data_IF_738877416928
#
_entry.id   IF_738877416928
#
_cell.length_a   1.000
_cell.length_b   1.000
_cell.length_c   1.000
_cell.angle_alpha   90.00
_cell.angle_beta   90.00
_cell.angle_gamma   90.00
#
_symmetry.space_group_name_H-M   'P 1'
#
loop_
_entity.id
_entity.type
_entity.pdbx_description
1 polymer ?
#
# COMPACT_ATOMS: atom_id res chain seq x y z
N UNK A 1 -7.05 4.00 -25.20
CA UNK A 1 -5.94 4.17 -23.70
C UNK A 1 -7.46 3.97 -22.73
N UNK A 2 -6.80 2.83 -21.78
CA UNK A 2 -7.59 2.28 -20.50
C UNK A 2 -7.82 3.83 -19.85
N UNK A 3 -8.97 3.60 -19.52
CA UNK A 3 -9.82 4.96 -18.54
C UNK A 3 -9.30 4.77 -16.94
N UNK A 4 -8.39 5.89 -16.33
CA UNK A 4 -7.79 5.67 -14.88
C UNK A 4 -8.44 6.25 -14.30
N UNK A 5 -9.30 6.27 -13.02
CA UNK A 5 -9.60 6.91 -11.74
C UNK A 5 -8.98 6.68 -10.57
N UNK A 6 -8.23 8.15 -9.90
CA UNK A 6 -8.00 8.01 -8.52
C UNK A 6 -8.10 9.06 -8.07
N UNK A 7 -7.72 8.19 -6.54
CA UNK A 7 -8.17 9.51 -5.42
C UNK A 7 -7.34 9.31 -4.40
N UNK A 8 -6.44 10.76 -4.02
CA UNK A 8 -5.62 10.54 -3.04
C UNK A 8 -5.94 10.97 -1.22
N UNK A 9 -6.26 10.78 -0.53
CA UNK A 9 -6.83 11.09 1.22
C UNK A 9 -5.42 11.11 1.84
N UNK A 10 -5.46 12.28 2.64
CA UNK A 10 -4.36 12.08 3.61
C UNK A 10 -4.84 12.71 5.12
N UNK A 11 -4.14 12.51 6.02
CA UNK A 11 -4.76 12.76 7.32
C UNK A 11 -3.69 13.15 7.76
N UNK A 12 -3.27 14.19 7.87
CA UNK A 12 -2.16 15.28 8.18
C UNK A 12 -1.90 15.10 10.02
N UNK A 13 -3.11 14.72 10.68
CA UNK A 13 -3.51 14.82 12.13
C UNK A 13 -2.57 13.96 13.13
N UNK A 14 -2.29 12.52 12.07
CA UNK A 14 -1.84 10.96 12.81
C UNK A 14 -0.14 10.74 12.30
N UNK A 15 0.28 12.26 11.56
CA UNK A 15 2.10 12.33 11.23
C UNK A 15 3.01 11.67 11.68
N UNK A 16 3.17 11.66 13.16
CA UNK A 16 3.86 10.77 13.94
C UNK A 16 3.59 9.53 14.10
N UNK A 17 2.69 8.97 13.76
CA UNK A 17 1.97 7.41 13.06
C UNK A 17 3.46 6.63 12.78
N UNK A 18 3.62 7.59 11.96
CA UNK A 18 4.88 6.91 11.03
C UNK A 18 6.04 7.88 10.29
N UNK A 19 7.19 8.15 11.30
CA UNK A 19 8.02 9.27 10.58
C UNK A 19 9.50 9.14 11.51
N UNK A 20 10.56 9.83 10.24
CA UNK A 20 11.81 10.06 10.68
C UNK A 20 11.90 11.72 11.05
N UNK A 21 11.72 11.51 12.54
CA UNK A 21 11.48 13.02 13.26
C UNK A 21 12.70 14.03 12.77
N UNK A 22 13.64 13.66 12.00
CA UNK A 22 15.04 14.37 11.68
C UNK A 22 15.25 13.95 10.46
N UNK A 23 16.40 14.48 9.75
CA UNK A 23 17.24 14.80 8.31
C UNK A 23 16.28 14.88 7.12
N UNK A 24 14.97 15.70 7.33
CA UNK A 24 14.22 16.26 6.61
C UNK A 24 14.41 17.59 6.69
N UNK A 25 13.75 18.32 5.57
CA UNK A 25 13.60 20.32 5.90
C UNK A 25 13.24 20.68 6.95
N UNK A 26 12.17 20.09 7.69
CA UNK A 26 11.68 21.02 9.12
C UNK A 26 12.95 20.74 10.34
N UNK A 27 13.69 19.45 10.12
CA UNK A 27 14.45 19.66 11.28
C UNK A 27 15.86 18.64 10.87
N UNK A 28 16.52 19.42 9.79
CA UNK A 28 18.11 19.10 9.37
C UNK A 28 18.88 18.25 10.24
N UNK A 29 18.92 18.97 11.39
CA UNK A 29 20.19 18.84 11.90
C UNK A 29 19.64 18.53 13.38
N UNK A 30 19.68 17.20 13.61
CA UNK A 30 19.23 16.81 15.04
C UNK A 30 20.52 16.22 16.12
N UNK A 31 20.98 16.20 17.28
CA UNK A 31 22.05 15.60 17.72
C UNK A 31 21.80 13.87 17.62
N UNK A 32 22.80 13.54 17.54
CA UNK A 32 22.58 11.68 17.79
C UNK A 32 22.63 10.80 19.10
N UNK A 33 22.33 11.40 19.44
CA UNK A 33 21.82 11.47 20.63
C UNK A 33 20.92 10.10 20.99
N UNK A 34 21.05 8.91 21.67
CA UNK A 34 20.32 7.51 21.78
C UNK A 34 19.30 7.92 22.89
N UNK A 35 17.80 7.64 22.49
CA UNK A 35 16.90 8.15 23.07
C UNK A 35 15.97 6.67 23.43
N UNK A 36 15.41 6.72 24.58
CA UNK A 36 14.30 5.27 24.34
C UNK A 36 13.21 5.58 23.66
N UNK A 37 12.50 4.85 23.16
CA UNK A 37 11.21 5.20 22.68
C UNK A 37 10.34 4.57 22.99
N UNK A 38 8.76 4.46 23.18
CA UNK A 38 7.41 4.22 23.78
C UNK A 38 7.77 2.53 23.60
N UNK A 39 8.50 2.16 22.45
CA UNK A 39 8.33 0.99 22.11
C UNK A 39 9.36 0.15 22.54
N UNK A 40 10.41 0.33 23.83
CA UNK A 40 11.38 0.07 24.41
C UNK A 40 12.36 -0.06 23.67
N UNK A 41 12.81 0.24 22.29
CA UNK A 41 14.23 0.56 21.60
C UNK A 41 14.90 1.97 21.82
N UNK A 42 16.04 1.46 21.80
CA UNK A 42 17.23 2.75 22.00
C UNK A 42 17.17 3.16 20.42
N UNK A 43 16.78 4.92 20.02
CA UNK A 43 17.16 4.97 18.81
C UNK A 43 17.44 6.09 18.53
N UNK A 44 17.96 6.88 17.48
CA UNK A 44 18.35 8.56 16.88
C UNK A 44 16.72 9.57 16.56
N UNK A 45 16.69 10.41 16.57
CA UNK A 45 15.61 10.96 15.58
C UNK A 45 15.47 10.57 14.35
N UNK A 46 16.71 10.19 13.37
CA UNK A 46 17.43 9.90 12.00
C UNK A 46 16.62 8.43 11.89
N UNK A 47 16.47 8.11 12.94
CA UNK A 47 15.33 6.66 12.92
C UNK A 47 14.02 6.45 12.58
N UNK A 48 13.76 5.54 11.67
CA UNK A 48 12.19 5.61 11.26
C UNK A 48 11.19 5.30 13.17
N UNK A 49 10.28 5.63 13.30
CA UNK A 49 9.64 5.49 14.54
C UNK A 49 8.34 5.22 13.70
N UNK A 50 7.83 4.36 13.92
CA UNK A 50 6.51 3.35 13.86
C UNK A 50 5.49 2.82 14.66
N UNK A 51 4.42 3.74 15.08
CA UNK A 51 3.38 3.43 15.84
C UNK A 51 2.06 2.37 15.28
N UNK A 52 2.41 0.53 15.45
CA UNK A 52 2.47 -0.49 14.63
C UNK A 52 0.84 -0.50 15.28
N UNK A 53 0.08 0.28 16.03
CA UNK A 53 -1.47 0.21 16.81
C UNK A 53 -2.14 1.05 15.60
N UNK A 54 -1.33 2.08 16.02
CA UNK A 54 -2.03 3.83 15.19
C UNK A 54 -2.35 3.03 13.32
N UNK A 55 -1.18 2.77 12.84
CA UNK A 55 -1.57 2.23 11.71
C UNK A 55 -1.95 1.13 11.57
N UNK A 56 -2.34 0.16 12.23
CA UNK A 56 -3.07 -0.98 11.86
C UNK A 56 -4.87 -0.27 12.21
N UNK A 57 -4.72 0.10 13.40
CA UNK A 57 -6.07 1.38 13.17
C UNK A 57 -6.77 1.91 11.87
N UNK A 58 -5.74 2.91 11.76
CA UNK A 58 -5.55 3.48 10.33
C UNK A 58 -6.29 2.60 9.32
N UNK A 59 -5.40 1.43 9.08
CA UNK A 59 -6.13 0.76 7.95
C UNK A 59 -6.91 -0.59 7.98
N UNK A 60 -7.50 -1.04 9.32
CA UNK A 60 -8.97 -1.58 9.31
C UNK A 60 -10.08 -0.61 9.12
N UNK A 61 -10.08 1.09 9.51
CA UNK A 61 -11.29 1.80 9.59
C UNK A 61 -11.21 2.50 8.53
N UNK A 62 -9.63 3.28 8.15
CA UNK A 62 -10.07 4.50 7.16
C UNK A 62 -9.97 3.63 5.94
N UNK A 63 -9.23 3.04 6.14
CA UNK A 63 -8.66 2.54 4.49
C UNK A 63 -10.26 1.91 3.83
N UNK A 64 -10.90 1.10 4.64
CA UNK A 64 -12.46 0.09 3.73
C UNK A 64 -13.28 1.25 3.72
N UNK A 65 -13.21 2.48 4.41
CA UNK A 65 -14.27 4.03 4.16
C UNK A 65 -13.89 4.41 2.99
N UNK A 66 -12.66 4.91 2.83
CA UNK A 66 -12.30 5.21 1.10
C UNK A 66 -12.13 4.61 0.04
N UNK A 67 -12.03 3.25 0.40
CA UNK A 67 -12.36 2.48 -0.72
C UNK A 67 -13.92 2.63 -1.13
N UNK A 68 -14.76 1.99 -0.41
CA UNK A 68 -15.95 1.84 -0.97
C UNK A 68 -17.01 3.68 -1.12
N UNK A 69 -16.14 4.54 -0.55
CA UNK A 69 -16.41 6.31 -0.87
C UNK A 69 -15.80 6.36 -2.48
N UNK A 70 -14.55 5.70 -2.74
CA UNK A 70 -14.23 5.82 -4.07
C UNK A 70 -15.21 5.39 -4.91
N UNK A 71 -15.49 3.63 -4.57
CA UNK A 71 -15.92 2.78 -5.58
C UNK A 71 -17.80 3.35 -5.86
N UNK A 72 -18.36 3.78 -4.76
CA UNK A 72 -19.59 4.77 -5.02
C UNK A 72 -19.21 6.20 -5.92
N UNK A 73 -18.46 6.64 -5.88
CA UNK A 73 -18.14 7.60 -6.75
C UNK A 73 -17.81 7.27 -8.55
N UNK A 74 -17.68 6.04 -8.14
CA UNK A 74 -17.57 5.98 -9.36
C UNK A 74 -18.63 5.12 -10.55
N UNK A 75 -20.00 5.40 -9.02
CA UNK A 75 -20.82 4.68 -9.89
C UNK A 75 -20.63 2.74 -9.91
N UNK A 76 -19.76 2.43 -9.20
CA UNK A 76 -19.49 0.55 -9.06
C UNK A 76 -19.86 -0.15 -7.95
N UNK A 77 -19.88 -1.08 -8.13
CA UNK A 77 -19.81 -2.15 -6.66
C UNK A 77 -18.56 -3.06 -6.71
N UNK A 78 -18.05 -3.12 -5.14
CA UNK A 78 -17.10 -3.95 -5.38
C UNK A 78 -16.82 -5.07 -6.08
N UNK A 79 -18.35 -5.66 -6.34
CA UNK A 79 -18.07 -6.67 -6.84
C UNK A 79 -17.52 -6.89 -9.11
N UNK A 80 -17.52 -5.70 -9.03
CA UNK A 80 -17.31 -4.97 -10.52
C UNK A 80 -15.71 -5.41 -11.08
N UNK A 81 -15.63 -5.35 -9.78
CA UNK A 81 -13.61 -5.25 -10.38
C UNK A 81 -12.94 -7.11 -10.23
N UNK A 82 -12.05 -7.59 -11.02
CA UNK A 82 -11.51 -9.20 -11.12
C UNK A 82 -10.95 -9.02 -10.14
N UNK A 83 -9.59 -8.06 -9.91
CA UNK A 83 -8.96 -8.03 -8.95
C UNK A 83 -8.67 -7.07 -8.01
N UNK A 84 -8.29 -7.00 -6.60
CA UNK A 84 -7.82 -6.31 -5.66
C UNK A 84 -6.56 -6.51 -5.31
N UNK A 85 -5.95 -4.87 -5.83
CA UNK A 85 -3.99 -4.77 -5.50
C UNK A 85 -4.36 -4.07 -4.65
N UNK A 86 -3.56 -4.73 -2.84
CA UNK A 86 -3.71 -3.47 -1.93
C UNK A 86 -1.77 -3.51 -1.61
N UNK A 87 -1.72 -2.67 -1.19
CA UNK A 87 -0.26 -2.59 -0.57
C UNK A 87 0.09 -3.38 0.70
N UNK A 88 1.49 -4.46 0.13
CA UNK A 88 1.36 -5.56 0.94
C UNK A 88 1.83 -5.43 2.39
N UNK A 89 1.04 -4.94 3.19
CA UNK A 89 1.76 -4.20 4.74
C UNK A 89 1.70 -5.76 5.29
N UNK A 90 1.28 -6.56 5.64
CA UNK A 90 1.19 -7.92 6.27
C UNK A 90 -0.40 -9.14 5.80
N UNK A 91 -0.49 -9.96 5.96
CA UNK A 91 -1.20 -10.49 5.41
C UNK A 91 -2.86 -11.30 6.33
N UNK A 92 -2.61 -10.49 7.91
CA UNK A 92 -3.74 -10.29 8.73
C UNK A 92 -4.10 -8.94 7.90
N UNK A 93 -3.62 -8.08 7.83
CA UNK A 93 -3.89 -7.04 7.81
C UNK A 93 -4.70 -6.81 6.38
N UNK A 94 -4.34 -7.35 5.03
CA UNK A 94 -4.84 -7.61 3.93
C UNK A 94 -6.25 -8.51 3.94
N UNK A 95 -6.48 -9.85 5.02
CA UNK A 95 -7.49 -10.13 4.92
C UNK A 95 -8.40 -9.52 6.22
N UNK A 96 -8.06 -8.36 6.57
CA UNK A 96 -9.17 -7.50 7.48
C UNK A 96 -10.15 -6.38 6.83
N UNK A 97 -8.63 -6.22 5.84
CA UNK A 97 -9.40 -4.80 4.87
C UNK A 97 -10.24 -5.48 3.82
N UNK A 98 -10.12 -6.98 3.51
CA UNK A 98 -11.03 -7.56 2.60
C UNK A 98 -12.17 -7.47 2.87
N UNK A 99 -12.17 -7.93 4.60
CA UNK A 99 -13.62 -8.61 5.33
C UNK A 99 -13.86 -7.04 5.13
N UNK A 100 -13.89 -6.12 5.80
CA UNK A 100 -14.50 -4.83 6.18
C UNK A 100 -14.52 -3.91 4.81
N UNK A 101 -14.21 -4.09 4.00
CA UNK A 101 -14.01 -3.32 2.36
C UNK A 101 -15.29 -4.13 1.62
N UNK A 102 -15.76 -5.30 2.02
CA UNK A 102 -16.88 -5.95 1.59
C UNK A 102 -15.78 -7.06 -0.19
N UNK A 103 -14.36 -6.73 0.10
CA UNK A 103 -13.96 -7.45 -0.97
C UNK A 103 -14.26 -9.02 -1.09
N UNK A 104 -14.71 -9.49 -2.31
CA UNK A 104 -14.38 -10.81 -1.87
C UNK A 104 -13.26 -11.31 -2.17
N UNK A 105 -12.64 -12.16 -1.11
CA UNK A 105 -11.28 -12.21 -0.62
C UNK A 105 -10.78 -13.89 -1.57
N UNK A 106 -11.31 -14.03 -2.65
CA UNK A 106 -10.59 -15.12 -3.95
C UNK A 106 -10.20 -14.34 -4.60
N UNK A 107 -10.60 -12.71 -5.01
CA UNK A 107 -9.88 -12.18 -6.10
C UNK A 107 -8.96 -10.68 -5.34
N UNK A 108 -8.38 -11.26 -4.14
CA UNK A 108 -7.63 -10.51 -3.53
C UNK A 108 -6.11 -10.71 -3.89
N UNK A 109 -5.09 -10.06 -4.22
CA UNK A 109 -3.86 -10.77 -4.70
C UNK A 109 -2.56 -10.22 -3.76
N UNK A 110 -2.16 -11.79 -3.46
CA UNK A 110 -0.85 -11.38 -2.38
C UNK A 110 0.66 -11.98 -3.28
N UNK A 111 1.34 -11.11 -2.97
CA UNK A 111 2.70 -11.14 -3.18
C UNK A 111 3.71 -11.49 -2.08
N UNK A 112 3.19 -11.08 -0.47
CA UNK A 112 3.59 -11.02 1.15
C UNK A 112 4.56 -11.90 1.32
N UNK A 113 3.72 -13.41 1.13
CA UNK A 113 4.55 -14.49 1.38
C UNK A 113 6.45 -14.75 0.58
N UNK A 114 6.45 -14.12 -0.50
CA UNK A 114 7.73 -14.01 -1.44
C UNK A 114 8.43 -12.93 -0.88
N UNK A 115 7.90 -11.73 -1.25
CA UNK A 115 8.46 -10.79 -1.60
C UNK A 115 8.75 -9.76 0.22
N UNK A 116 7.82 -10.32 1.09
CA UNK A 116 7.21 -9.35 2.05
C UNK A 116 6.81 -8.19 2.22
N UNK A 117 7.29 -7.02 2.46
CA UNK A 117 6.55 -5.65 2.22
C UNK A 117 7.44 -4.95 1.96
N UNK A 118 7.29 -4.58 0.58
CA UNK A 118 8.10 -4.18 -0.91
C UNK A 118 8.11 -2.63 -0.66
N UNK A 119 7.00 -2.25 0.58
CA UNK A 119 6.91 -0.56 0.51
C UNK A 119 5.78 -0.07 -0.73
N UNK A 120 6.36 0.72 -1.48
CA UNK A 120 5.41 1.22 -2.87
C UNK A 120 5.61 0.29 -3.87
N UNK A 121 6.79 -0.15 -4.09
CA UNK A 121 6.25 -1.30 -4.81
C UNK A 121 5.31 -2.80 -5.36
N UNK A 122 5.09 -2.63 -3.78
CA UNK A 122 4.64 -3.89 -3.65
C UNK A 122 2.99 -3.66 -4.82
N UNK A 123 2.56 -2.76 -4.68
CA UNK A 123 1.24 -2.81 -5.56
C UNK A 123 1.73 -3.63 -6.97
N UNK A 124 2.65 -2.60 -7.90
CA UNK A 124 3.05 -2.74 -9.14
C UNK A 124 3.58 -4.19 -9.04
N UNK A 125 4.93 -4.74 -8.08
CA UNK A 125 5.24 -6.15 -8.06
C UNK A 125 4.19 -6.98 -8.05
N UNK A 126 2.77 -7.32 -7.02
CA UNK A 126 2.23 -7.77 -7.23
C UNK A 126 1.54 -8.39 -8.44
N UNK A 127 1.17 -7.39 -9.37
CA UNK A 127 0.85 -7.25 -10.37
C UNK A 127 1.50 -8.48 -11.33
N UNK A 128 3.06 -7.99 -11.19
CA UNK A 128 4.06 -8.67 -12.06
C UNK A 128 4.02 -9.98 -12.25
N UNK A 129 4.14 -10.07 -10.35
CA UNK A 129 3.86 -11.70 -10.24
C UNK A 129 2.93 -12.49 -10.76
N UNK A 130 1.67 -11.81 -10.32
CA UNK A 130 0.29 -12.19 -11.14
C UNK A 130 -0.25 -12.51 -12.18
N UNK A 131 0.59 -11.53 -13.27
CA UNK A 131 0.30 -11.41 -14.66
C UNK A 131 1.33 -11.18 -15.49
N UNK A 132 2.21 -11.21 -15.01
CA UNK A 132 3.57 -10.52 -15.83
C UNK A 132 3.89 -11.83 -16.77
N UNK A 133 3.76 -13.27 -17.00
CA UNK A 133 3.33 -14.08 -17.81
C UNK A 133 2.19 -14.66 -18.34
N UNK A 134 1.10 -13.57 -18.35
CA UNK A 134 -0.03 -13.53 -19.06
C UNK A 134 -0.05 -12.89 -20.36
N UNK A 135 -0.32 -13.03 -21.69
CA UNK A 135 -0.50 -12.58 -22.68
C UNK A 135 -1.39 -12.28 -22.93
N UNK A 136 -2.58 -12.76 -22.87
CA UNK A 136 -3.96 -12.40 -23.65
C UNK A 136 -4.52 -11.73 -22.09
N UNK A 137 -5.75 -10.97 -22.76
CA UNK A 137 -7.00 -10.22 -21.71
C UNK A 137 -6.78 -9.21 -21.26
N UNK A 138 -7.61 -8.52 -20.58
CA UNK A 138 -8.17 -7.49 -19.80
C UNK A 138 -9.10 -7.58 -18.66
N UNK A 139 -8.00 -6.73 -17.61
CA UNK A 139 -8.65 -7.15 -16.30
C UNK A 139 -8.78 -5.80 -15.61
N UNK A 140 -10.21 -5.71 -15.10
CA UNK A 140 -10.15 -4.64 -13.93
C UNK A 140 -9.60 -4.95 -12.66
N UNK A 141 -9.03 -3.76 -12.41
CA UNK A 141 -8.65 -3.98 -10.88
C UNK A 141 -8.92 -2.81 -10.19
N UNK A 142 -9.17 -2.83 -8.99
CA UNK A 142 -8.57 -1.92 -7.70
C UNK A 142 -7.49 -1.95 -6.90
N UNK A 143 -6.93 -0.75 -7.45
CA UNK A 143 -5.32 -0.84 -6.41
C UNK A 143 -5.24 0.33 -5.34
N UNK A 144 -4.76 -0.04 -4.21
CA UNK A 144 -4.33 1.22 -2.82
C UNK A 144 -3.41 0.97 -2.05
N UNK A 145 -2.70 1.98 -2.57
CA UNK A 145 -1.46 2.39 -0.99
C UNK A 145 -2.01 3.09 -0.15
N UNK A 146 -1.06 2.52 1.09
CA UNK A 146 -1.79 3.31 2.19
C UNK A 146 -0.81 3.15 3.19
N UNK A 147 -0.03 4.32 3.97
CA UNK A 147 0.86 4.38 5.16
C UNK A 147 0.99 5.72 5.74
N UNK A 148 2.33 6.31 5.27
CA UNK A 148 2.92 7.36 6.19
C UNK A 148 2.45 8.69 5.31
N UNK A 149 1.58 9.40 6.22
CA UNK A 149 0.81 10.43 6.21
C UNK A 149 -0.19 10.70 7.63
N UNK A 150 -0.89 9.90 7.69
CA UNK A 150 -1.06 8.89 7.08
C UNK A 150 -2.04 8.83 5.68
N UNK A 151 -1.91 8.39 4.82
CA UNK A 151 -2.37 8.59 3.50
C UNK A 151 -2.67 7.84 3.21
N UNK A 152 -3.82 7.46 1.86
CA UNK A 152 -4.44 6.12 1.27
C UNK A 152 -4.58 6.79 0.01
N UNK A 153 -4.20 6.09 -1.12
CA UNK A 153 -4.43 6.03 -2.36
C UNK A 153 -5.24 5.21 -3.10
N UNK A 154 -6.06 5.60 -3.98
CA UNK A 154 -7.06 4.64 -4.45
C UNK A 154 -7.17 4.55 -6.07
N UNK A 155 -6.75 3.68 -6.87
CA UNK A 155 -7.04 3.70 -8.60
C UNK A 155 -7.83 2.95 -8.70
N UNK A 156 -8.38 2.70 -9.67
CA UNK A 156 -9.25 1.66 -10.28
C UNK A 156 -8.79 2.32 -11.71
N UNK A 157 -8.41 0.94 -12.51
CA UNK A 157 -8.07 0.79 -13.95
C UNK A 157 -8.54 -0.51 -14.59
N UNK A 158 -8.88 -0.34 -16.13
CA UNK A 158 -8.72 -1.88 -17.33
C UNK A 158 -7.19 -2.24 -17.18
N UNK A 159 -6.51 -2.95 -17.05
CA UNK A 159 -5.33 -2.85 -17.65
C UNK A 159 -5.43 -4.21 -18.54
N UNK A 160 -4.65 -4.44 -19.76
CA UNK A 160 -4.16 -5.30 -20.64
C UNK A 160 -2.97 -6.24 -20.03
N UNK A 161 -3.12 -7.60 -20.18
CA UNK A 161 -1.96 -8.32 -19.23
C UNK A 161 -0.92 -8.43 -20.23
N UNK A 162 -0.97 -8.22 -21.20
CA UNK A 162 0.02 -8.13 -22.29
C UNK A 162 1.19 -6.77 -21.59
N UNK A 163 0.51 -5.63 -21.22
CA UNK A 163 1.37 -4.49 -20.63
C UNK A 163 1.63 -4.51 -19.62
N UNK A 164 1.35 -5.71 -18.46
CA UNK A 164 2.08 -5.81 -17.07
C UNK A 164 3.55 -6.60 -17.67
N UNK A 165 4.15 -6.56 -17.16
CA UNK A 165 5.91 -6.88 -17.56
C UNK A 165 6.28 -8.05 -16.43
N UNK A 166 6.64 -9.57 -16.98
CA UNK A 166 7.17 -10.45 -16.51
C UNK A 166 8.31 -9.64 -14.91
N UNK A 167 8.40 -10.48 -13.98
CA UNK A 167 9.68 -10.24 -12.87
C UNK A 167 10.52 -10.27 -13.56
N UNK A 168 11.77 -9.74 -13.76
CA UNK A 168 13.24 -9.90 -13.31
C UNK A 168 13.66 -10.11 -12.69
N UNK A 169 14.80 -11.10 -12.35
CA UNK A 169 15.66 -11.18 -11.24
C UNK A 169 17.12 -10.98 -11.63
N UNK A 170 17.65 -10.12 -10.82
CA UNK A 170 18.91 -9.93 -11.48
C UNK A 170 20.09 -9.73 -10.21
N UNK A 171 20.84 -10.37 -10.79
CA UNK A 171 22.08 -10.34 -9.63
C UNK A 171 23.03 -8.58 -10.23
N UNK A 172 22.26 -8.06 -10.62
CA UNK A 172 23.44 -6.73 -10.93
C UNK A 172 23.22 -5.64 -9.68
N UNK A 173 24.30 -5.21 -9.25
CA UNK A 173 23.99 -3.98 -8.29
C UNK A 173 24.05 -3.25 -8.91
N UNK A 174 23.32 -2.00 -8.56
CA UNK A 174 23.93 -0.73 -9.32
C UNK A 174 25.24 -0.07 -8.44
N UNK A 175 26.55 -0.03 -9.09
CA UNK A 175 27.57 0.68 -8.31
C UNK A 175 27.78 2.03 -8.29
#
# INVERSE_FOLDING_TARGET
GSQISAELVSNGEKYKTVIVPAGGMRNLHAGHREMKFDDGYDRTLYNLFMDGFGVFQYTIREVPRILKDFVAKEKKEMGDYDYYVMHQANQYILQQLSKRAKMPSEKMLYSIQEFGNTSSASVPLTLCKCFGEEAEGEIAVLMSGFGVGLSCGVMSANINKKDILPLIESDDYFE
#
